data_IF_722612173217
#
_entry.id   IF_722612173217
#
_cell.length_a   1.000
_cell.length_b   1.000
_cell.length_c   1.000
_cell.angle_alpha   90.00
_cell.angle_beta   90.00
_cell.angle_gamma   90.00
#
_symmetry.space_group_name_H-M   'P 1'
#
loop_
_entity.id
_entity.type
_entity.pdbx_description
1 polymer ?
#
# COMPACT_ATOMS: atom_id res chain seq x y z
N UNK A 1 19.50 -20.44 -7.47
CA UNK A 1 19.69 -19.86 -8.58
C UNK A 1 18.35 -20.03 -9.42
N UNK A 2 17.19 -19.15 -9.57
CA UNK A 2 16.45 -19.06 -10.00
C UNK A 2 16.24 -20.36 -11.56
N UNK A 3 15.51 -21.27 -11.57
CA UNK A 3 15.46 -21.86 -12.78
C UNK A 3 15.30 -20.85 -14.39
N UNK A 4 14.74 -20.07 -14.40
CA UNK A 4 14.37 -19.27 -15.22
C UNK A 4 15.48 -18.52 -15.28
N UNK A 5 16.85 -18.18 -14.23
CA UNK A 5 17.96 -17.63 -14.90
C UNK A 5 19.35 -18.32 -15.48
N UNK A 6 18.90 -20.14 -15.74
CA UNK A 6 19.08 -21.13 -16.07
C UNK A 6 18.85 -21.60 -17.26
N UNK A 7 17.39 -21.01 -17.61
CA UNK A 7 17.08 -20.90 -18.97
C UNK A 7 16.91 -20.43 -19.95
N UNK A 8 17.28 -18.77 -19.34
CA UNK A 8 17.14 -17.38 -19.86
C UNK A 8 18.68 -17.45 -20.52
N UNK A 9 19.65 -17.99 -19.33
CA UNK A 9 21.23 -18.57 -19.94
C UNK A 9 21.56 -19.11 -21.05
N UNK A 10 21.02 -20.16 -20.93
CA UNK A 10 21.21 -21.20 -21.57
C UNK A 10 20.77 -20.80 -23.12
N UNK A 11 19.50 -20.07 -23.41
CA UNK A 11 19.04 -19.51 -23.90
C UNK A 11 19.66 -18.50 -25.00
N UNK A 12 20.22 -17.61 -24.54
CA UNK A 12 20.86 -16.53 -24.85
C UNK A 12 22.30 -16.89 -25.69
N UNK A 13 22.89 -18.07 -24.76
CA UNK A 13 24.23 -18.90 -25.21
C UNK A 13 23.95 -19.83 -26.45
N UNK A 14 22.73 -20.19 -26.59
CA UNK A 14 22.23 -20.83 -27.54
C UNK A 14 21.52 -19.89 -28.74
N UNK A 15 21.23 -18.86 -28.43
CA UNK A 15 21.10 -17.94 -30.21
C UNK A 15 22.57 -17.49 -30.44
N UNK A 16 23.59 -17.41 -29.41
CA UNK A 16 24.85 -17.07 -30.05
C UNK A 16 25.41 -17.97 -30.53
N UNK A 17 25.25 -18.88 -30.17
CA UNK A 17 26.02 -19.95 -31.34
C UNK A 17 25.29 -20.64 -32.22
N UNK A 18 23.70 -20.32 -32.48
CA UNK A 18 23.35 -20.43 -33.90
C UNK A 18 23.15 -19.01 -34.83
N UNK A 19 23.98 -18.47 -34.67
CA UNK A 19 24.76 -17.01 -34.96
C UNK A 19 23.61 -16.14 -35.30
N UNK A 20 22.92 -16.12 -34.13
CA UNK A 20 21.76 -15.03 -34.20
C UNK A 20 22.40 -13.54 -33.82
N UNK A 21 22.13 -12.52 -34.27
CA UNK A 21 22.88 -11.03 -33.94
C UNK A 21 21.87 -9.95 -34.32
N UNK A 22 21.41 -9.31 -33.51
CA UNK A 22 21.86 -9.30 -32.34
C UNK A 22 21.33 -10.64 -30.75
N UNK A 23 21.68 -11.03 -29.99
CA UNK A 23 21.08 -12.08 -29.11
C UNK A 23 20.15 -10.62 -28.56
N UNK A 24 18.74 -11.15 -28.05
CA UNK A 24 17.83 -10.33 -27.30
C UNK A 24 18.65 -10.21 -25.96
N UNK A 25 17.91 -8.84 -25.44
CA UNK A 25 19.18 -9.22 -24.32
C UNK A 25 17.51 -9.58 -23.15
N UNK A 26 16.81 -9.60 -23.50
CA UNK A 26 15.53 -9.81 -22.92
C UNK A 26 14.80 -11.44 -23.60
N UNK A 27 14.69 -12.21 -22.77
CA UNK A 27 14.11 -13.82 -23.10
C UNK A 27 12.53 -13.42 -21.93
N UNK A 28 11.83 -13.80 -22.70
CA UNK A 28 10.55 -13.46 -21.85
C UNK A 28 10.34 -15.19 -22.15
N UNK A 29 10.22 -15.44 -20.46
CA UNK A 29 9.32 -16.78 -20.47
C UNK A 29 8.48 -16.42 -19.44
N UNK A 30 7.27 -17.64 -19.95
CA UNK A 30 5.89 -17.78 -19.60
C UNK A 30 5.32 -19.10 -19.16
N UNK A 31 4.29 -18.97 -18.23
CA UNK A 31 3.73 -20.52 -18.05
C UNK A 31 2.89 -20.68 -19.21
N UNK A 32 3.24 -21.88 -19.87
CA UNK A 32 2.20 -22.09 -20.69
C UNK A 32 0.72 -22.50 -20.20
N UNK A 33 -0.36 -21.73 -21.09
CA UNK A 33 -1.98 -21.72 -20.58
C UNK A 33 -2.36 -23.24 -20.66
N UNK A 34 -1.61 -24.35 -21.57
CA UNK A 34 -1.90 -26.35 -21.02
C UNK A 34 -0.47 -26.48 -20.45
N UNK A 35 -1.14 -26.95 -19.09
CA UNK A 35 0.35 -27.49 -18.48
C UNK A 35 0.83 -28.77 -19.56
N UNK A 36 0.32 -29.20 -20.19
CA UNK A 36 1.29 -30.78 -21.42
C UNK A 36 1.93 -29.94 -22.25
N UNK A 37 2.18 -28.64 -22.02
CA UNK A 37 3.48 -27.47 -23.29
C UNK A 37 4.35 -27.54 -22.02
N UNK A 38 4.57 -27.82 -21.13
CA UNK A 38 5.82 -27.85 -20.26
C UNK A 38 5.72 -27.17 -18.71
N UNK A 39 6.67 -26.54 -18.53
CA UNK A 39 6.62 -26.22 -17.17
C UNK A 39 7.07 -24.30 -17.58
N UNK A 40 7.93 -24.29 -18.52
CA UNK A 40 7.70 -22.94 -19.17
C UNK A 40 8.21 -23.00 -20.61
N UNK A 41 7.48 -21.58 -21.66
CA UNK A 41 7.77 -21.64 -22.36
C UNK A 41 8.11 -19.88 -23.35
N UNK A 42 8.70 -20.22 -24.33
CA UNK A 42 9.46 -18.83 -24.56
C UNK A 42 8.82 -18.52 -26.04
N UNK A 43 8.89 -17.46 -26.82
CA UNK A 43 8.78 -16.59 -27.82
C UNK A 43 9.79 -16.08 -28.47
N UNK A 44 10.92 -16.30 -27.93
CA UNK A 44 12.54 -15.60 -28.28
C UNK A 44 12.53 -16.22 -29.97
N UNK A 45 12.50 -17.54 -30.06
CA UNK A 45 12.28 -17.56 -31.71
C UNK A 45 12.03 -16.91 -32.50
N UNK A 46 10.41 -16.55 -32.29
CA UNK A 46 9.88 -15.67 -32.84
C UNK A 46 10.24 -14.19 -33.07
N UNK A 47 10.52 -13.59 -32.05
CA UNK A 47 10.99 -12.31 -32.03
C UNK A 47 12.40 -12.24 -32.32
N UNK A 48 13.06 -13.30 -32.58
CA UNK A 48 14.58 -13.48 -32.89
C UNK A 48 14.59 -13.48 -34.55
N UNK A 49 13.76 -14.11 -35.14
CA UNK A 49 13.61 -14.89 -36.33
C UNK A 49 13.74 -13.81 -37.67
N UNK A 50 13.08 -12.84 -37.43
CA UNK A 50 13.03 -11.83 -38.22
C UNK A 50 14.39 -10.82 -38.32
N UNK A 51 15.04 -10.91 -37.54
CA UNK A 51 16.35 -9.62 -37.12
C UNK A 51 17.43 -11.29 -37.66
N UNK A 52 17.10 -12.30 -37.74
CA UNK A 52 18.22 -13.81 -38.14
C UNK A 52 17.99 -13.67 -39.63
N UNK A 53 16.72 -13.36 -40.43
CA UNK A 53 16.30 -13.65 -41.41
C UNK A 53 16.22 -14.89 -41.99
N UNK A 54 15.21 -15.75 -40.67
CA UNK A 54 15.24 -17.11 -40.75
C UNK A 54 13.78 -17.66 -40.46
N UNK A 55 13.52 -18.54 -40.67
CA UNK A 55 12.24 -19.24 -40.66
C UNK A 55 12.12 -19.69 -38.70
N UNK A 56 10.67 -18.89 -38.33
CA UNK A 56 10.64 -18.81 -36.82
C UNK A 56 10.46 -20.21 -36.16
N UNK A 57 9.68 -20.98 -36.71
CA UNK A 57 9.68 -22.48 -36.62
C UNK A 57 11.19 -23.45 -36.78
N UNK A 58 11.63 -23.02 -37.80
CA UNK A 58 13.07 -23.50 -37.73
C UNK A 58 14.05 -23.35 -36.84
N UNK A 59 14.10 -21.91 -36.50
CA UNK A 59 14.88 -21.65 -35.64
C UNK A 59 14.61 -21.98 -33.90
N UNK A 60 13.36 -22.23 -34.00
CA UNK A 60 12.73 -22.60 -32.55
C UNK A 60 13.17 -24.34 -32.78
N UNK A 61 12.94 -24.87 -33.28
CA UNK A 61 13.66 -26.28 -34.01
C UNK A 61 15.60 -26.49 -33.67
N UNK A 62 16.03 -25.73 -33.90
CA UNK A 62 17.24 -25.67 -34.16
C UNK A 62 17.77 -25.35 -32.43
N UNK A 63 17.02 -23.98 -32.12
CA UNK A 63 16.96 -23.51 -30.23
C UNK A 63 17.14 -25.25 -29.58
N UNK A 64 15.84 -25.85 -29.77
CA UNK A 64 15.65 -26.79 -28.96
C UNK A 64 16.49 -28.03 -29.16
N UNK A 65 17.14 -28.05 -30.76
CA UNK A 65 18.40 -29.28 -30.70
C UNK A 65 19.46 -29.13 -30.01
N UNK A 66 19.96 -27.70 -30.16
CA UNK A 66 20.99 -27.08 -29.40
C UNK A 66 20.66 -27.44 -27.81
N UNK A 67 19.63 -27.12 -27.41
CA UNK A 67 19.68 -27.24 -25.80
C UNK A 67 19.19 -28.78 -25.49
N UNK A 68 18.72 -29.53 -26.21
CA UNK A 68 18.88 -30.87 -26.06
C UNK A 68 20.36 -31.41 -26.27
N UNK A 69 21.30 -30.88 -26.82
CA UNK A 69 22.85 -31.77 -27.10
C UNK A 69 23.34 -31.41 -26.12
N UNK A 70 23.02 -30.17 -25.05
CA UNK A 70 23.64 -29.72 -23.97
C UNK A 70 22.56 -29.20 -22.88
N UNK A 71 21.91 -30.06 -22.16
CA UNK A 71 20.75 -29.65 -21.20
C UNK A 71 21.00 -28.78 -20.65
N UNK A 72 20.19 -27.92 -19.98
CA UNK A 72 20.14 -27.09 -19.30
C UNK A 72 19.98 -27.55 -17.68
N UNK A 73 20.28 -27.28 -16.79
CA UNK A 73 19.94 -28.13 -15.43
C UNK A 73 18.55 -28.18 -15.31
N UNK A 74 18.55 -29.52 -14.74
CA UNK A 74 16.63 -30.15 -14.53
C UNK A 74 15.87 -30.18 -16.13
N UNK A 75 16.39 -29.59 -17.43
CA UNK A 75 15.83 -29.83 -18.43
C UNK A 75 15.34 -31.14 -18.71
N UNK A 76 14.25 -31.69 -19.48
CA UNK A 76 14.37 -32.93 -19.44
C UNK A 76 13.29 -33.10 -21.12
N UNK A 77 12.84 -32.29 -21.28
CA UNK A 77 12.73 -32.21 -22.46
C UNK A 77 12.34 -30.50 -22.70
N UNK A 78 12.93 -30.36 -24.70
CA UNK A 78 12.73 -28.63 -25.58
C UNK A 78 11.21 -29.43 -26.42
N UNK A 79 10.82 -28.48 -26.53
CA UNK A 79 9.48 -29.19 -27.47
C UNK A 79 9.29 -27.08 -28.20
N UNK A 80 9.19 -27.92 -29.41
CA UNK A 80 8.18 -26.40 -30.55
C UNK A 80 6.94 -26.53 -30.75
N UNK A 81 6.39 -26.06 -30.20
CA UNK A 81 5.07 -25.23 -30.56
C UNK A 81 4.70 -24.98 -31.56
N UNK A 82 3.17 -24.98 -32.18
CA UNK A 82 3.05 -23.76 -33.48
C UNK A 82 3.89 -22.85 -34.26
N UNK A 83 3.91 -21.61 -34.19
CA UNK A 83 4.84 -20.65 -35.21
C UNK A 83 6.14 -20.86 -34.39
N UNK A 84 6.76 -21.45 -33.54
CA UNK A 84 7.94 -21.53 -32.81
C UNK A 84 8.14 -21.16 -31.36
N UNK A 85 7.26 -20.94 -30.92
CA UNK A 85 7.10 -21.38 -29.56
C UNK A 85 8.48 -22.61 -28.79
N UNK A 86 8.88 -22.31 -28.24
CA UNK A 86 9.73 -23.13 -27.52
C UNK A 86 9.60 -23.60 -25.91
N UNK A 87 9.36 -24.87 -25.73
CA UNK A 87 8.56 -25.05 -24.74
C UNK A 87 9.37 -26.03 -23.68
N UNK A 88 9.70 -25.93 -22.53
CA UNK A 88 10.36 -26.74 -21.56
C UNK A 88 9.70 -27.82 -20.54
N UNK A 89 10.29 -28.81 -20.73
CA UNK A 89 9.56 -30.02 -19.47
C UNK A 89 10.71 -29.81 -18.45
N UNK A 90 10.50 -29.58 -16.79
CA UNK A 90 12.11 -30.20 -16.08
C UNK A 90 11.50 -31.12 -15.38
N UNK A 91 12.64 -31.84 -14.82
CA UNK A 91 12.30 -32.72 -14.06
C UNK A 91 12.15 -32.13 -12.42
N UNK A 92 11.55 -32.58 -11.38
CA UNK A 92 11.21 -31.98 -10.36
C UNK A 92 11.71 -31.90 -9.17
N UNK A 93 13.33 -32.15 -9.90
CA UNK A 93 14.95 -31.59 -9.16
C UNK A 93 14.76 -30.20 -8.94
N UNK A 94 14.53 -29.23 -9.52
CA UNK A 94 14.23 -27.90 -9.70
C UNK A 94 13.26 -27.66 -8.59
N UNK A 95 12.48 -28.03 -8.57
CA UNK A 95 11.61 -27.60 -7.14
C UNK A 95 11.78 -28.46 -5.58
N UNK A 96 12.87 -29.38 -5.71
CA UNK A 96 13.14 -29.91 -4.73
C UNK A 96 14.60 -29.13 -4.46
N UNK A 97 15.26 -28.80 -5.42
CA UNK A 97 16.67 -27.22 -4.68
C UNK A 97 15.75 -26.38 -4.20
N UNK A 98 14.65 -25.80 -4.66
CA UNK A 98 13.86 -24.48 -3.90
C UNK A 98 13.74 -25.28 -2.58
N UNK A 99 12.97 -26.04 -2.56
CA UNK A 99 12.64 -26.54 -0.93
C UNK A 99 13.73 -26.62 -0.11
N UNK A 100 14.90 -27.36 -0.96
CA UNK A 100 16.24 -27.63 0.36
C UNK A 100 16.58 -26.00 0.53
N UNK A 101 17.05 -24.83 -0.50
CA UNK A 101 16.58 -23.66 -0.22
C UNK A 101 15.89 -22.81 0.45
N UNK A 102 15.07 -23.19 0.41
CA UNK A 102 13.74 -22.66 1.78
C UNK A 102 14.29 -23.36 3.16
N UNK A 103 14.41 -24.42 3.31
CA UNK A 103 14.84 -25.12 4.80
C UNK A 103 16.52 -24.89 4.90
N UNK A 104 17.39 -25.04 3.99
CA UNK A 104 18.44 -24.51 4.03
C UNK A 104 19.18 -22.89 4.62
N UNK A 105 18.21 -21.93 3.96
CA UNK A 105 17.85 -20.34 4.45
C UNK A 105 17.29 -20.23 5.69
N UNK A 106 16.16 -20.99 5.97
CA UNK A 106 15.08 -20.64 6.55
C UNK A 106 14.20 -19.60 6.58
N UNK A 107 13.32 -18.87 7.35
CA UNK A 107 12.68 -17.78 7.77
C UNK A 107 13.16 -16.56 7.34
N UNK A 108 14.15 -16.15 8.21
CA UNK A 108 14.63 -15.14 8.17
C UNK A 108 15.35 -14.41 6.57
N UNK A 109 15.92 -15.72 5.94
CA UNK A 109 16.88 -15.15 4.55
C UNK A 109 16.20 -15.35 3.48
N UNK A 110 15.33 -16.88 3.86
CA UNK A 110 14.88 -17.33 2.03
C UNK A 110 13.72 -15.66 1.61
N UNK A 111 14.10 -15.75 0.12
CA UNK A 111 13.03 -14.90 -0.58
C UNK A 111 13.36 -13.09 0.23
N UNK A 112 14.69 -13.45 0.60
CA UNK A 112 14.91 -11.89 0.80
C UNK A 112 15.67 -10.89 0.08
N UNK A 113 15.33 -9.81 -0.48
CA UNK A 113 15.97 -9.16 -1.28
C UNK A 113 16.83 -7.85 -0.79
N UNK A 114 18.24 -7.37 -1.35
CA UNK A 114 18.94 -6.30 -1.19
C UNK A 114 18.57 -5.03 -2.01
N UNK A 115 17.92 -4.77 -2.77
CA UNK A 115 16.80 -4.18 -3.98
C UNK A 115 17.02 -2.97 -3.26
N UNK A 116 16.87 -2.52 -1.80
CA UNK A 116 16.24 -0.87 -0.96
C UNK A 116 17.79 -0.74 -0.40
N UNK A 117 18.65 -1.67 -0.34
CA UNK A 117 19.64 -1.10 0.54
C UNK A 117 20.36 0.28 0.64
N UNK A 118 20.41 1.15 1.28
CA UNK A 118 20.65 2.71 1.58
C UNK A 118 19.59 3.40 1.17
N UNK A 119 18.67 2.63 0.54
CA UNK A 119 16.90 3.60 0.21
C UNK A 119 15.86 3.60 1.88
N UNK A 120 15.94 4.73 1.97
CA UNK A 120 15.01 5.20 2.91
C UNK A 120 13.43 5.22 2.55
N UNK A 121 12.58 4.88 3.12
CA UNK A 121 11.00 4.95 2.32
C UNK A 121 10.10 5.23 3.63
N UNK A 122 9.14 5.91 3.88
CA UNK A 122 8.31 6.00 4.46
C UNK A 122 6.91 5.66 4.55
N UNK A 123 6.02 4.86 4.52
CA UNK A 123 4.69 4.70 4.71
C UNK A 123 3.96 4.93 5.45
N UNK A 124 3.02 5.91 4.53
CA UNK A 124 1.66 6.29 5.53
C UNK A 124 0.56 5.99 5.63
N UNK A 125 -0.04 5.57 6.46
CA UNK A 125 -1.49 5.16 5.95
C UNK A 125 -2.73 5.05 7.81
N UNK A 126 -3.73 4.86 7.56
CA UNK A 126 -4.68 5.04 8.83
C UNK A 126 -4.70 6.72 8.71
N UNK A 127 -3.85 7.52 9.02
CA UNK A 127 -3.94 8.78 8.92
C UNK A 127 -5.28 9.33 9.59
N UNK A 128 -6.03 8.56 10.82
CA UNK A 128 -7.16 9.35 11.32
C UNK A 128 -7.45 10.86 12.10
N UNK A 129 -8.71 11.47 11.72
CA UNK A 129 -8.70 12.09 13.03
C UNK A 129 -8.63 11.66 14.51
N UNK A 130 -8.32 11.99 15.63
CA UNK A 130 -8.39 11.33 17.05
C UNK A 130 -9.70 11.86 17.51
N UNK A 131 -11.07 11.83 16.69
CA UNK A 131 -12.14 12.06 17.92
C UNK A 131 -12.89 10.69 17.91
N UNK A 132 -12.65 10.05 17.65
CA UNK A 132 -13.37 8.56 17.94
C UNK A 132 -12.21 7.56 17.59
N UNK A 133 -13.44 6.23 17.56
CA UNK A 133 -12.40 5.05 17.43
C UNK A 133 -12.49 4.69 16.09
N UNK A 134 -11.38 3.88 15.57
CA UNK A 134 -11.18 3.80 14.11
C UNK A 134 -12.22 2.63 13.86
N UNK A 135 -13.06 2.74 12.86
CA UNK A 135 -13.85 1.85 11.95
C UNK A 135 -13.22 1.34 11.33
N UNK A 136 -14.27 0.07 10.77
CA UNK A 136 -13.94 -1.24 9.91
C UNK A 136 -13.48 -0.90 8.68
N UNK A 137 -13.91 -0.32 8.05
CA UNK A 137 -12.93 0.76 6.94
C UNK A 137 -11.73 1.18 6.97
N UNK A 138 -11.24 1.50 8.26
CA UNK A 138 -9.99 2.01 8.08
C UNK A 138 -8.68 0.75 8.29
N UNK A 139 -9.19 -0.19 8.72
CA UNK A 139 -8.74 -1.78 8.71
C UNK A 139 -7.74 -2.60 7.17
N UNK A 140 -8.96 -1.89 6.34
CA UNK A 140 -8.43 -2.06 5.01
C UNK A 140 -6.94 -1.40 4.73
N UNK A 141 -6.86 0.03 4.83
CA UNK A 141 -5.46 1.14 4.35
C UNK A 141 -4.76 0.39 5.72
N UNK A 142 -5.06 0.15 6.78
CA UNK A 142 -4.37 -0.09 8.26
C UNK A 142 -3.31 -1.64 7.53
N UNK A 143 -4.06 -2.44 7.61
CA UNK A 143 -3.23 -3.90 7.01
C UNK A 143 -2.68 -4.21 5.93
N UNK A 144 -2.87 -3.12 4.56
CA UNK A 144 -2.25 -2.87 3.50
C UNK A 144 -0.87 -2.16 3.94
N UNK A 145 -1.18 -0.93 4.24
CA UNK A 145 0.11 -0.37 4.47
C UNK A 145 1.02 -0.98 5.44
N UNK A 146 0.67 -1.46 6.26
CA UNK A 146 1.94 -2.36 7.30
C UNK A 146 2.20 -3.62 6.55
N UNK A 147 1.14 -4.62 5.32
CA UNK A 147 1.80 -5.15 4.33
C UNK A 147 2.94 -4.97 3.60
N UNK A 148 2.76 -3.21 2.62
CA UNK A 148 3.35 -2.96 1.96
C UNK A 148 4.91 -2.37 3.13
N UNK A 149 5.12 -2.03 3.53
CA UNK A 149 6.02 -1.53 4.75
C UNK A 149 7.02 -2.95 4.99
N UNK A 150 6.25 -4.08 5.39
CA UNK A 150 6.78 -5.34 5.82
C UNK A 150 7.33 -6.20 4.11
N UNK A 151 6.69 -5.58 2.80
CA UNK A 151 7.25 -5.80 1.90
C UNK A 151 8.26 -5.21 1.42
N UNK A 152 8.56 -3.85 1.76
CA UNK A 152 10.01 -3.24 1.55
C UNK A 152 10.85 -3.54 2.68
N UNK A 153 10.70 -3.86 3.75
CA UNK A 153 11.67 -4.50 4.79
C UNK A 153 12.04 -5.51 4.86
N UNK A 154 11.65 -6.45 3.89
CA UNK A 154 11.94 -7.89 3.36
C UNK A 154 12.65 -7.61 1.95
N UNK A 155 12.86 -5.94 1.19
CA UNK A 155 13.39 -6.28 0.21
C UNK A 155 14.40 -5.48 0.43
N UNK A 156 15.20 -4.93 1.90
CA UNK A 156 16.13 -4.37 2.22
C UNK A 156 16.28 -2.93 2.34
N UNK A 157 15.05 -2.42 2.14
CA UNK A 157 14.65 -0.62 2.54
C UNK A 157 15.04 -0.46 3.92
N UNK A 158 15.32 0.64 4.01
CA UNK A 158 15.01 1.51 5.98
C UNK A 158 13.70 2.01 5.51
N UNK A 159 12.56 1.07 6.39
CA UNK A 159 11.17 1.88 6.51
C UNK A 159 10.86 2.25 7.75
N UNK A 160 9.91 3.65 7.85
CA UNK A 160 9.17 4.52 8.56
C UNK A 160 8.00 4.14 8.51
N UNK A 161 7.09 3.03 9.58
CA UNK A 161 5.62 3.49 9.39
C UNK A 161 5.17 4.64 9.78
N UNK A 162 4.85 5.66 9.26
CA UNK A 162 4.15 6.63 10.05
C UNK A 162 2.23 7.17 10.19
N UNK A 163 1.74 7.54 11.10
CA UNK A 163 0.56 7.68 11.70
C UNK A 163 0.70 8.99 11.38
N UNK A 164 -0.26 9.65 10.16
CA UNK A 164 -0.48 11.55 10.74
C UNK A 164 -1.61 11.69 11.47
N UNK A 165 -0.99 12.38 12.65
CA UNK A 165 -2.72 12.72 13.40
C UNK A 165 -2.67 14.28 12.90
N UNK A 166 -4.01 14.45 12.81
CA UNK A 166 -4.80 15.80 12.47
C UNK A 166 -5.55 15.97 13.42
N UNK A 167 -5.03 16.66 14.47
CA UNK A 167 -5.06 17.07 15.91
C UNK A 167 -5.32 18.21 16.04
N UNK A 168 -5.76 18.98 15.03
CA UNK A 168 -6.51 20.64 14.90
C UNK A 168 -7.57 20.74 14.11
N UNK A 169 -8.32 21.18 14.44
CA UNK A 169 -9.30 21.87 13.55
C UNK A 169 -10.74 22.08 13.98
N UNK A 170 -11.67 22.09 13.54
CA UNK A 170 -13.08 22.39 14.41
C UNK A 170 -13.60 20.83 14.60
N UNK A 171 -13.14 20.23 14.10
CA UNK A 171 -13.43 18.22 14.71
C UNK A 171 -12.91 17.92 15.58
N UNK A 172 -11.61 18.55 16.06
CA UNK A 172 -11.21 18.00 17.51
C UNK A 172 -12.49 19.18 18.74
N UNK A 173 -11.86 20.53 18.55
CA UNK A 173 -13.16 21.27 18.98
C UNK A 173 -14.52 20.66 19.41
N UNK A 174 -14.72 20.15 18.73
CA UNK A 174 -16.54 19.75 18.24
C UNK A 174 -16.49 18.69 19.26
N UNK A 175 -15.63 17.94 19.57
CA UNK A 175 -15.20 16.32 20.47
C UNK A 175 -15.72 16.58 21.70
N UNK A 176 -14.06 17.85 21.85
CA UNK A 176 -14.04 18.00 23.23
C UNK A 176 -14.83 19.21 23.75
N UNK A 177 -15.73 19.72 23.21
CA UNK A 177 -17.08 20.03 23.39
C UNK A 177 -18.02 19.22 23.60
N UNK A 178 -18.27 18.36 23.11
CA UNK A 178 -19.15 17.27 23.65
C UNK A 178 -18.90 16.20 24.79
N UNK A 179 -17.04 15.64 25.00
CA UNK A 179 -17.11 15.42 26.24
C UNK A 179 -17.38 16.67 27.25
N UNK A 180 -17.33 17.61 27.12
CA UNK A 180 -17.77 18.93 28.20
C UNK A 180 -18.65 19.06 28.76
N UNK A 181 -20.08 18.77 27.28
CA UNK A 181 -21.34 18.68 27.98
C UNK A 181 -21.20 17.46 28.86
N UNK A 182 -21.37 16.19 28.13
CA UNK A 182 -21.60 15.08 28.93
C UNK A 182 -21.23 15.16 30.12
N UNK A 183 -19.85 15.38 30.67
CA UNK A 183 -19.30 15.40 31.67
C UNK A 183 -20.14 16.29 32.56
N UNK A 184 -20.23 17.83 32.41
CA UNK A 184 -21.29 18.68 33.25
C UNK A 184 -22.71 17.68 33.43
N UNK A 185 -23.15 16.88 32.59
CA UNK A 185 -24.79 16.66 32.61
C UNK A 185 -25.34 17.05 31.29
N UNK A 186 -25.28 17.90 30.62
CA UNK A 186 -25.88 18.97 29.68
C UNK A 186 -26.14 17.96 28.15
N UNK A 187 -26.55 18.65 27.97
CA UNK A 187 -27.01 18.39 26.56
C UNK A 187 -25.68 18.28 25.55
N UNK A 188 -25.38 17.60 24.50
CA UNK A 188 -24.90 17.39 23.69
C UNK A 188 -24.72 18.62 22.25
N UNK A 189 -23.99 19.27 22.00
CA UNK A 189 -24.44 20.65 21.14
C UNK A 189 -24.81 19.98 19.56
N UNK A 190 -25.60 20.73 18.50
CA UNK A 190 -25.67 20.12 17.43
C UNK A 190 -24.55 19.63 16.25
N UNK A 191 -23.84 20.23 16.78
CA UNK A 191 -22.33 19.74 15.91
C UNK A 191 -21.32 18.91 16.43
N UNK A 192 -21.97 18.33 17.54
CA UNK A 192 -20.88 17.90 18.50
C UNK A 192 -21.22 16.54 17.71
N UNK A 193 -20.30 15.58 18.63
CA UNK A 193 -20.15 13.86 18.60
C UNK A 193 -21.19 13.46 19.73
N UNK A 194 -22.36 12.50 18.78
CA UNK A 194 -23.50 11.76 19.35
C UNK A 194 -23.13 10.62 19.09
N UNK A 195 -21.82 10.09 19.81
CA UNK A 195 -21.45 8.60 19.78
C UNK A 195 -21.61 7.99 21.24
N UNK A 196 -22.19 6.74 20.85
CA UNK A 196 -22.11 5.90 22.56
C UNK A 196 -20.42 6.03 22.89
N UNK A 197 -19.57 5.78 22.18
CA UNK A 197 -17.96 6.11 22.65
C UNK A 197 -17.92 7.69 23.13
N UNK A 198 -18.44 8.43 22.79
CA UNK A 198 -18.40 9.80 23.35
C UNK A 198 -19.47 9.89 24.57
N UNK A 199 -20.20 9.25 24.98
CA UNK A 199 -20.78 8.98 26.09
C UNK A 199 -19.98 8.05 27.52
N UNK A 200 -19.49 7.39 26.78
CA UNK A 200 -19.02 6.76 27.62
C UNK A 200 -16.95 6.94 28.05
N UNK A 201 -16.55 7.48 27.00
CA UNK A 201 -15.56 8.31 27.35
C UNK A 201 -15.80 9.76 28.47
N UNK A 202 -16.73 10.62 28.41
CA UNK A 202 -17.38 11.54 28.95
C UNK A 202 -17.30 10.89 30.64
N UNK A 203 -17.76 9.70 30.70
CA UNK A 203 -18.12 9.08 32.43
C UNK A 203 -16.13 8.86 32.84
N UNK A 204 -15.24 8.16 31.52
CA UNK A 204 -13.87 8.07 32.06
C UNK A 204 -13.39 9.28 32.16
N UNK A 205 -13.75 10.50 31.79
CA UNK A 205 -12.47 11.72 32.11
C UNK A 205 -12.81 12.34 33.37
N UNK A 206 -11.19 12.34 34.15
CA UNK A 206 -11.10 12.67 35.30
C UNK A 206 -11.90 14.47 35.34
N UNK A 207 -12.64 14.20 37.02
CA UNK A 207 -13.34 15.88 37.24
C UNK A 207 -12.08 16.96 36.81
N UNK A 208 -12.65 18.10 36.06
CA UNK A 208 -11.69 18.78 35.99
C UNK A 208 -10.27 19.21 35.01
N UNK A 209 -10.13 17.53 34.62
CA UNK A 209 -9.72 17.71 33.13
C UNK A 209 -9.94 18.53 32.09
N UNK A 210 -8.81 18.82 31.04
CA UNK A 210 -9.12 19.73 30.06
C UNK A 210 -9.65 18.46 28.66
N UNK A 211 -11.06 18.57 28.52
CA UNK A 211 -11.83 18.01 27.27
C UNK A 211 -11.17 17.60 25.86
N UNK A 212 -10.19 18.81 25.71
CA UNK A 212 -9.27 18.29 24.69
C UNK A 212 -8.53 17.74 24.47
N UNK A 213 -7.47 18.00 25.34
CA UNK A 213 -6.17 17.24 25.92
C UNK A 213 -5.97 15.98 26.17
N UNK A 214 -7.48 15.60 27.10
CA UNK A 214 -8.18 14.36 27.39
C UNK A 214 -8.74 13.51 26.67
N UNK A 215 -9.47 14.11 25.67
CA UNK A 215 -10.30 13.61 24.47
C UNK A 215 -9.42 12.78 23.77
N UNK A 216 -8.13 14.07 23.09
CA UNK A 216 -6.99 13.52 22.01
C UNK A 216 -6.25 12.59 22.65
N UNK A 217 -5.58 12.10 23.83
CA UNK A 217 -4.92 11.29 24.54
C UNK A 217 -6.05 9.89 24.36
N UNK A 218 -7.19 9.99 25.01
CA UNK A 218 -8.07 9.18 25.15
C UNK A 218 -8.17 8.12 23.44
N UNK A 219 -8.84 9.14 22.15
CA UNK A 219 -8.96 8.11 21.36
C UNK A 219 -7.13 7.82 20.27
N UNK A 220 -6.64 8.86 20.41
CA UNK A 220 -5.39 8.35 20.03
C UNK A 220 -4.97 7.12 20.82
N UNK A 221 -5.48 6.81 22.04
CA UNK A 221 -5.08 5.41 22.64
C UNK A 221 -5.46 4.20 22.50
N UNK A 222 -7.36 4.50 22.19
CA UNK A 222 -7.66 4.00 21.66
C UNK A 222 -7.22 3.21 19.75
N UNK A 223 -6.69 4.44 19.06
CA UNK A 223 -6.04 3.95 17.56
C UNK A 223 -5.09 2.59 18.01
N UNK A 224 -4.00 3.07 19.45
CA UNK A 224 -2.87 2.36 19.33
C UNK A 224 -3.23 1.02 19.70
N UNK A 225 -4.14 0.93 20.91
CA UNK A 225 -4.91 -0.51 21.27
C UNK A 225 -5.13 -1.30 19.85
N UNK A 226 -6.12 -0.74 18.81
CA UNK A 226 -6.52 -1.63 18.15
C UNK A 226 -5.24 -1.62 17.27
N UNK A 227 -4.57 -1.25 16.73
CA UNK A 227 -3.63 -1.43 15.54
C UNK A 227 -2.70 -2.19 16.30
N UNK A 228 -2.43 -1.92 17.71
CA UNK A 228 -1.75 -3.37 18.11
C UNK A 228 -2.28 -4.72 18.37
N UNK A 229 -3.65 -4.67 18.42
CA UNK A 229 -4.34 -6.02 18.30
C UNK A 229 -4.17 -6.21 16.78
N UNK A 230 -3.80 -5.58 16.15
CA UNK A 230 -4.13 -5.81 14.59
C UNK A 230 -2.34 -6.35 14.22
N UNK A 231 -1.46 -6.23 15.16
CA UNK A 231 0.12 -6.52 15.14
C UNK A 231 0.60 -5.41 14.11
N UNK A 232 0.24 -4.23 14.06
CA UNK A 232 0.46 -3.07 13.31
C UNK A 232 1.06 -2.25 14.45
N UNK A 233 2.43 -1.75 14.05
CA UNK A 233 3.22 -0.97 14.91
C UNK A 233 4.12 0.20 14.07
N UNK A 234 3.49 1.47 14.43
CA UNK A 234 3.88 2.74 14.12
C UNK A 234 5.21 2.87 14.51
N UNK A 235 6.23 3.47 13.86
CA UNK A 235 7.34 4.09 14.26
C UNK A 235 7.57 5.43 14.46
N UNK A 236 6.58 6.25 13.60
CA UNK A 236 6.18 7.61 13.98
C UNK A 236 4.74 8.22 13.74
N UNK A 237 4.54 8.98 14.96
CA UNK A 237 3.07 9.93 14.92
C UNK A 237 3.44 10.47 15.00
N UNK A 238 3.23 11.49 13.99
CA UNK A 238 3.30 12.84 13.38
C UNK A 238 2.27 13.75 13.59
N UNK A 239 2.32 14.52 14.50
CA UNK A 239 1.13 15.69 14.70
C UNK A 239 1.08 16.77 13.94
N UNK A 240 0.19 17.22 13.08
CA UNK A 240 -0.50 18.50 12.52
C UNK A 240 -0.07 20.17 13.22
N UNK A 241 -0.62 19.62 14.87
CA UNK A 241 0.10 20.75 15.61
C UNK A 241 1.64 21.06 15.63
N UNK A 242 2.22 19.73 15.70
CA UNK A 242 3.66 20.23 15.92
C UNK A 242 4.58 20.86 15.11
N UNK A 243 4.07 20.38 13.35
CA UNK A 243 4.55 20.82 12.60
C UNK A 243 4.30 22.18 12.09
N UNK A 244 3.08 22.68 12.35
CA UNK A 244 2.54 24.11 11.97
C UNK A 244 3.23 25.03 13.11
N UNK A 245 3.69 24.26 14.61
CA UNK A 245 4.69 25.22 15.43
C UNK A 245 5.59 25.70 15.28
N UNK A 246 6.33 24.53 14.19
CA UNK A 246 8.02 25.24 14.02
C UNK A 246 7.82 26.30 12.57
N UNK A 247 7.05 26.68 12.26
CA UNK A 247 6.98 27.58 10.82
C UNK A 247 7.38 26.76 9.62
N UNK A 248 6.78 25.58 9.35
CA UNK A 248 7.21 24.61 8.21
C UNK A 248 6.19 25.27 7.10
N UNK A 249 4.96 25.92 7.41
CA UNK A 249 3.96 26.17 6.14
C UNK A 249 4.35 27.02 5.58
N UNK A 250 5.73 28.63 6.52
CA UNK A 250 6.27 29.65 5.90
C UNK A 250 7.43 29.35 5.33
N UNK A 251 8.05 28.69 5.71
CA UNK A 251 9.37 27.75 5.09
C UNK A 251 9.35 26.83 3.90
N UNK A 252 7.79 26.25 3.75
CA UNK A 252 7.02 25.72 2.66
C UNK A 252 6.91 26.88 1.27
N UNK A 253 6.19 27.38 1.54
CA UNK A 253 5.61 28.57 0.98
C UNK A 253 7.06 29.78 0.54
N UNK A 254 8.02 30.11 0.99
CA UNK A 254 9.08 30.27 0.18
C UNK A 254 10.21 29.68 -0.17
N UNK A 255 9.84 28.58 0.45
CA UNK A 255 10.53 27.85 -1.25
C UNK A 255 9.75 27.79 -2.49
N UNK A 256 8.26 27.54 -2.44
CA UNK A 256 7.49 27.06 -3.59
C UNK A 256 7.96 28.60 -4.58
N UNK A 257 7.94 29.95 -3.67
CA UNK A 257 8.17 30.96 -4.07
C UNK A 257 9.24 31.19 -4.81
N UNK A 258 10.34 30.74 -4.35
CA UNK A 258 12.06 30.57 -4.74
C UNK A 258 11.91 30.17 -5.48
N UNK A 259 11.33 28.80 -6.27
CA UNK A 259 11.05 28.00 -7.26
C UNK A 259 10.40 28.67 -8.19
N UNK A 260 9.36 29.97 -8.60
CA UNK A 260 8.51 30.32 -9.02
C UNK A 260 7.24 29.21 -9.19
N UNK A 261 7.06 28.52 -8.45
CA UNK A 261 6.04 27.63 -8.55
C UNK A 261 4.44 28.43 -7.69
N UNK A 262 4.64 29.50 -7.36
CA UNK A 262 2.94 29.95 -7.15
C UNK A 262 3.45 32.00 -7.65
N UNK A 263 2.05 32.24 -7.24
CA UNK A 263 1.88 33.47 -7.94
C UNK A 263 0.55 34.04 -7.00
N UNK A 264 0.72 35.39 -6.34
CA UNK A 264 -0.59 35.90 -6.26
C UNK A 264 -1.92 36.12 -7.17
N UNK A 265 -3.02 35.94 -6.97
CA UNK A 265 -4.08 36.48 -7.42
C UNK A 265 -5.13 36.58 -6.46
N UNK A 266 -6.26 37.75 -7.30
CA UNK A 266 -7.21 37.60 -6.19
C UNK A 266 -6.99 37.70 -4.86
N UNK A 267 -5.89 38.36 -4.40
CA UNK A 267 -5.77 38.36 -2.70
C UNK A 267 -5.06 36.87 -2.44
N UNK A 268 -5.03 36.17 -3.32
CA UNK A 268 -4.62 35.09 -2.83
C UNK A 268 -3.55 34.11 -2.95
N UNK A 269 -3.14 33.19 -2.59
CA UNK A 269 -1.58 32.39 -3.38
C UNK A 269 -2.08 31.64 -3.91
N UNK A 270 -1.61 31.32 -4.98
CA UNK A 270 -1.98 30.55 -5.73
C UNK A 270 -0.87 29.06 -6.46
N UNK A 271 -0.69 27.75 -6.38
CA UNK A 271 -0.07 27.01 -6.56
C UNK A 271 -0.19 27.13 -8.32
N UNK A 272 0.90 26.98 -9.03
CA UNK A 272 1.00 26.40 -10.26
C UNK A 272 1.10 24.86 -10.98
N UNK A 273 -0.37 24.44 -10.06
CA UNK A 273 -0.52 22.57 -10.41
C UNK A 273 -0.80 22.44 -11.42
N UNK A 274 -1.55 23.06 -12.38
CA UNK A 274 -2.10 22.67 -13.98
C UNK A 274 -0.86 22.62 -15.18
N UNK A 275 0.67 23.03 -14.23
CA UNK A 275 1.70 23.34 -15.21
C UNK A 275 2.30 21.91 -15.23
N UNK A 276 2.06 21.18 -14.41
CA UNK A 276 2.42 19.58 -13.35
C UNK A 276 0.91 18.16 -13.51
N UNK A 277 0.04 18.06 -14.62
CA UNK A 277 -0.67 17.36 -14.74
C UNK A 277 -2.11 17.49 -14.12
N UNK A 278 -2.32 18.31 -12.63
CA UNK A 278 -3.47 18.75 -11.90
C UNK A 278 -4.42 19.46 -13.26
N UNK A 279 -5.88 19.28 -12.50
CA UNK A 279 -6.87 19.95 -13.65
C UNK A 279 -6.75 21.38 -13.54
N UNK A 280 -6.71 22.18 -12.29
CA UNK A 280 -6.06 23.73 -11.95
C UNK A 280 -5.53 23.61 -11.29
N UNK A 281 -5.01 24.86 -11.08
CA UNK A 281 -4.22 25.50 -10.65
C UNK A 281 -4.83 25.91 -9.15
N UNK A 282 -3.98 25.28 -7.47
CA UNK A 282 -4.81 25.25 -6.51
C UNK A 282 -4.45 26.48 -5.58
N UNK A 283 -5.21 26.67 -4.59
CA UNK A 283 -5.04 28.02 -3.42
C UNK A 283 -4.24 27.24 -2.33
N UNK A 284 -3.48 27.87 -1.99
CA UNK A 284 -2.06 27.45 -0.76
C UNK A 284 -2.78 28.34 0.45
N UNK A 285 -3.49 29.43 0.23
CA UNK A 285 -3.66 30.57 0.89
C UNK A 285 -4.37 31.31 0.33
N UNK A 286 -5.43 31.72 1.16
CA UNK A 286 -7.00 32.56 0.96
C UNK A 286 -6.65 33.80 1.12
N UNK A 287 -7.41 34.58 0.26
CA UNK A 287 -7.64 36.14 0.35
C UNK A 287 -7.69 36.64 1.88
N UNK A 288 -8.22 35.74 2.81
CA UNK A 288 -7.94 36.13 4.20
C UNK A 288 -6.76 35.88 5.09
N UNK A 289 -5.70 35.31 4.31
CA UNK A 289 -4.42 34.33 4.76
C UNK A 289 -4.24 33.49 5.65
N UNK A 290 -4.99 33.05 5.26
CA UNK A 290 -5.36 31.26 6.07
C UNK A 290 -4.88 30.07 5.06
N UNK A 291 -4.33 29.46 5.52
CA UNK A 291 -3.58 28.23 4.59
C UNK A 291 -5.35 27.63 4.30
N UNK A 292 -4.99 27.06 2.88
CA UNK A 292 -6.12 25.87 2.41
C UNK A 292 -5.23 24.79 3.15
N UNK A 293 -6.41 23.49 3.12
CA UNK A 293 -6.25 22.04 3.85
C UNK A 293 -4.76 22.04 2.64
N UNK A 294 -4.14 21.87 1.20
CA UNK A 294 -3.32 21.94 0.59
C UNK A 294 -2.01 22.25 1.38
N UNK A 295 -2.21 23.36 1.54
CA UNK A 295 -0.93 23.75 2.23
C UNK A 295 -0.19 22.97 3.19
N UNK A 296 -1.32 22.73 4.73
CA UNK A 296 -0.26 21.94 5.25
C UNK A 296 0.17 20.39 4.55
N UNK A 297 -0.74 19.32 3.91
CA UNK A 297 -0.21 18.81 3.47
C UNK A 297 1.18 18.81 2.62
N UNK A 298 1.22 20.13 1.49
CA UNK A 298 2.50 20.30 0.98
C UNK A 298 3.70 20.45 1.80
N UNK A 299 3.49 21.06 2.86
CA UNK A 299 4.28 21.40 4.11
C UNK A 299 5.03 19.84 4.75
N UNK A 300 3.85 19.36 5.04
CA UNK A 300 4.11 17.99 5.50
C UNK A 300 4.80 16.89 4.59
N UNK A 301 4.37 16.93 3.48
CA UNK A 301 5.06 16.43 2.44
C UNK A 301 6.46 16.50 2.32
N UNK A 302 6.83 18.01 1.90
CA UNK A 302 8.21 18.82 2.13
C UNK A 302 8.87 18.05 3.16
N UNK A 303 8.46 17.84 4.38
CA UNK A 303 9.03 17.61 5.46
C UNK A 303 9.30 16.08 5.66
N UNK A 304 8.60 15.02 5.21
CA UNK A 304 8.70 13.23 4.71
C UNK A 304 9.89 13.28 3.97
N UNK A 305 9.80 14.52 2.88
CA UNK A 305 11.05 14.26 1.55
C UNK A 305 12.52 14.62 2.21
N UNK A 306 12.44 15.46 3.46
CA UNK A 306 13.30 15.42 4.24
C UNK A 306 13.62 14.54 5.25
N UNK A 307 13.30 13.58 5.22
CA UNK A 307 13.76 12.34 6.05
C UNK A 307 13.82 11.05 5.25
N UNK A 308 13.48 11.18 4.52
CA UNK A 308 13.18 9.76 2.66
C UNK A 308 13.08 9.96 1.71
N UNK A 309 13.62 9.06 1.09
CA UNK A 309 14.36 8.71 0.23
C UNK A 309 12.77 8.44 -1.03
N UNK A 310 11.65 7.75 -0.43
CA UNK A 310 10.78 7.57 -1.21
C UNK A 310 9.52 7.59 -0.20
N UNK A 311 8.19 8.01 -0.41
CA UNK A 311 7.25 8.14 0.03
C UNK A 311 5.95 7.25 -0.60
N UNK A 312 5.15 6.24 0.20
CA UNK A 312 4.04 5.83 0.17
C UNK A 312 3.07 6.00 0.99
N UNK A 313 2.24 6.44 -0.07
CA UNK A 313 1.15 7.01 0.80
C UNK A 313 -0.72 6.21 1.11
N UNK A 314 -1.11 5.58 1.77
CA UNK A 314 -2.64 4.60 1.90
C UNK A 314 -3.85 5.76 2.12
N UNK A 315 -4.33 6.22 1.16
CA UNK A 315 -5.41 6.94 1.23
C UNK A 315 -6.99 6.27 0.44
N UNK A 316 -7.40 7.13 2.00
CA UNK A 316 -9.37 6.72 1.83
C UNK A 316 -9.73 6.98 0.28
N UNK A 317 -10.66 6.51 -0.43
CA UNK A 317 -11.53 6.88 -1.78
C UNK A 317 -11.87 8.08 -1.83
N UNK A 318 -12.24 8.45 -0.97
CA UNK A 318 -12.73 10.13 -1.15
C UNK A 318 -11.42 10.81 -1.34
N UNK A 319 -10.31 10.43 -1.74
CA UNK A 319 -9.23 11.20 -2.04
C UNK A 319 -8.66 11.40 -2.95
N UNK A 320 -9.33 10.61 -4.01
CA UNK A 320 -9.10 10.28 -5.41
C UNK A 320 -8.27 11.48 -6.07
N UNK A 321 -9.74 12.55 -6.31
CA UNK A 321 -8.89 13.62 -6.73
C UNK A 321 -8.20 14.80 -6.02
N UNK A 322 -7.48 13.72 -5.10
CA UNK A 322 -6.50 14.63 -4.08
C UNK A 322 -4.67 14.41 -4.71
N UNK A 323 -5.03 13.36 -5.15
CA UNK A 323 -3.79 12.78 -6.27
C UNK A 323 -2.88 13.62 -6.91
N UNK A 324 -3.70 13.87 -7.71
CA UNK A 324 -2.80 14.61 -9.11
C UNK A 324 -2.05 15.70 -8.18
N UNK A 325 -2.99 16.87 -7.72
CA UNK A 325 -2.44 17.86 -7.13
C UNK A 325 -1.48 17.67 -5.78
N UNK A 326 -1.04 16.56 -5.48
CA UNK A 326 -0.15 16.10 -4.28
C UNK A 326 1.20 15.84 -5.31
N UNK A 327 1.45 15.27 -6.02
CA UNK A 327 2.48 15.11 -7.46
C UNK A 327 2.45 16.35 -8.14
N UNK A 328 1.97 17.24 -8.11
CA UNK A 328 2.05 18.60 -8.87
C UNK A 328 3.04 19.02 -7.80
N UNK A 329 2.37 19.47 -6.53
CA UNK A 329 3.12 20.49 -5.47
C UNK A 329 4.24 19.41 -5.07
N UNK A 330 4.18 18.49 -5.04
CA UNK A 330 5.81 17.48 -5.00
C UNK A 330 7.09 17.78 -6.35
N UNK A 331 6.28 18.03 -7.48
CA UNK A 331 7.05 18.10 -8.60
C UNK A 331 7.41 19.64 -8.81
N UNK A 332 6.81 21.03 -8.46
CA UNK A 332 6.82 22.12 -7.91
C UNK A 332 8.04 22.53 -7.03
N UNK A 333 8.09 21.55 -5.92
CA UNK A 333 9.04 21.40 -5.30
C UNK A 333 10.38 21.13 -5.09
N UNK A 334 10.45 20.53 -6.50
CA UNK A 334 11.60 19.93 -7.36
C UNK A 334 12.07 18.42 -6.73
N UNK A 335 10.97 17.38 -6.36
CA UNK A 335 11.09 16.07 -5.98
C UNK A 335 10.94 15.22 -7.30
N UNK A 336 11.08 14.55 -7.86
CA UNK A 336 10.93 13.32 -8.47
C UNK A 336 9.07 12.67 -7.86
N UNK A 337 8.11 13.02 -8.59
CA UNK A 337 7.23 12.73 -8.71
C UNK A 337 6.35 10.97 -8.45
N UNK A 338 7.49 10.49 -8.97
CA UNK A 338 7.55 9.06 -9.10
C UNK A 338 8.04 8.52 -7.87
N UNK A 339 9.13 9.30 -7.20
CA UNK A 339 9.11 8.97 -5.50
C UNK A 339 7.61 8.97 -4.49
N UNK A 340 7.07 9.58 -5.12
CA UNK A 340 5.39 9.39 -4.13
C UNK A 340 4.93 8.55 -4.46
N UNK A 341 4.40 7.49 -4.33
CA UNK A 341 2.93 6.46 -4.34
C UNK A 341 1.86 6.60 -3.47
N UNK A 342 1.57 7.05 -3.91
CA UNK A 342 -0.33 6.98 -3.74
C UNK A 342 -1.45 5.78 -3.72
N UNK A 343 -1.14 5.14 -3.15
CA UNK A 343 -2.71 3.77 -3.33
C UNK A 343 -3.77 4.34 -2.69
N UNK A 344 -5.09 4.68 -3.07
CA UNK A 344 -6.28 4.22 -2.85
C UNK A 344 -6.96 3.24 -2.70
N UNK A 345 -7.35 2.81 -1.37
CA UNK A 345 -8.23 1.83 -0.63
C UNK A 345 -9.55 2.47 -1.17
N UNK A 346 -10.38 1.44 -1.53
CA UNK A 346 -11.70 1.57 -1.80
C UNK A 346 -12.50 0.84 -0.47
N UNK A 347 -13.86 1.47 -0.47
CA UNK A 347 -14.66 1.47 0.99
C UNK A 347 -14.91 -0.11 0.66
N UNK A 348 -15.04 -0.22 2.19
CA UNK A 348 -15.73 -2.16 2.93
C UNK A 348 -16.70 -2.06 3.15
N UNK A 349 -17.84 -2.92 2.09
CA UNK A 349 -18.95 -3.29 3.07
C UNK A 349 -19.21 -4.47 4.05
N UNK A 350 -19.30 -4.12 5.47
CA UNK A 350 -19.14 -5.50 5.98
C UNK A 350 -20.60 -6.06 5.77
N UNK A 351 -20.59 -7.41 6.17
CA UNK A 351 -21.59 -8.06 5.23
C UNK A 351 -21.86 -9.38 6.83
N UNK A 352 -23.07 -9.95 6.82
CA UNK A 352 -23.60 -11.24 8.25
C UNK A 352 -25.31 -11.22 7.28
N UNK A 353 -25.08 -12.92 7.45
CA UNK A 353 -25.98 -13.74 6.92
C UNK A 353 -26.39 -13.18 5.44
N UNK A 354 -25.44 -12.91 4.66
CA UNK A 354 -26.11 -11.95 3.34
C UNK A 354 -26.55 -10.97 3.67
N UNK A 355 -26.77 -9.99 4.15
CA UNK A 355 -26.82 -8.70 4.58
C UNK A 355 -26.17 -7.44 5.02
N UNK A 356 -25.66 -6.54 4.44
CA UNK A 356 -24.97 -5.33 4.84
C UNK A 356 -25.30 -5.10 6.39
N UNK A 357 -24.30 -4.77 7.04
CA UNK A 357 -24.33 -4.02 8.18
C UNK A 357 -23.70 -3.14 8.14
N UNK A 358 -24.34 -2.08 8.47
CA UNK A 358 -23.44 -0.61 8.45
C UNK A 358 -23.11 -0.13 10.51
N UNK A 359 -24.03 -1.08 11.31
CA UNK A 359 -24.31 -0.55 12.30
C UNK A 359 -23.67 -2.02 13.38
N UNK A 360 -23.06 -1.40 14.55
CA UNK A 360 -22.98 -2.88 15.76
C UNK A 360 -23.95 -2.94 16.36
N UNK A 361 -23.49 -4.14 16.89
CA UNK A 361 -24.52 -4.95 17.79
C UNK A 361 -24.59 -4.16 19.42
N UNK A 362 -23.40 -4.15 19.53
CA UNK A 362 -22.84 -3.10 20.68
C UNK A 362 -23.66 -1.85 20.98
N UNK A 363 -22.97 -0.79 20.44
CA UNK A 363 -23.70 0.66 20.22
C UNK A 363 -24.35 1.10 19.40
N UNK A 364 -24.67 0.73 17.98
CA UNK A 364 -25.96 0.47 17.14
C UNK A 364 -25.31 1.59 16.54
N UNK A 365 -24.03 1.88 16.31
CA UNK A 365 -23.60 2.90 15.80
C UNK A 365 -22.44 2.22 14.61
N UNK A 366 -21.72 3.22 14.09
CA UNK A 366 -20.35 2.71 12.79
C UNK A 366 -19.81 1.74 13.65
N UNK A 367 -19.67 0.72 12.93
CA UNK A 367 -18.90 -0.85 13.03
C UNK A 367 -17.20 -0.32 13.25
N UNK A 368 -17.13 -0.57 14.61
CA UNK A 368 -15.60 -0.55 15.22
C UNK A 368 -14.67 -1.01 14.24
N UNK A 369 -13.36 -0.89 14.28
CA UNK A 369 -12.42 -1.93 13.76
C UNK A 369 -12.19 -2.91 14.96
N UNK A 370 -12.33 -2.31 16.37
CA UNK A 370 -11.84 -3.42 17.68
C UNK A 370 -13.27 -4.16 17.34
N UNK A 371 -14.63 -3.82 17.09
CA UNK A 371 -15.71 -5.10 17.46
C UNK A 371 -15.52 -6.39 16.11
N UNK A 372 -14.34 -5.82 14.78
CA UNK A 372 -13.87 -6.34 13.97
C UNK A 372 -12.69 -7.33 14.53
N UNK A 373 -12.00 -7.00 14.83
CA UNK A 373 -10.72 -7.70 15.70
C UNK A 373 -11.32 -8.73 16.59
N UNK A 374 -12.57 -8.20 17.96
CA UNK A 374 -12.49 -9.49 18.88
C UNK A 374 -13.80 -10.45 18.07
N UNK A 375 -14.53 -10.31 17.14
CA UNK A 375 -15.57 -11.20 16.40
C UNK A 375 -14.64 -11.81 15.63
N UNK A 376 -13.23 -11.64 14.83
CA UNK A 376 -12.66 -12.60 13.93
C UNK A 376 -11.66 -12.90 14.26
N UNK A 377 -10.79 -12.47 14.75
CA UNK A 377 -9.66 -12.31 15.26
C UNK A 377 -8.80 -11.71 14.18
N UNK A 378 -7.37 -11.05 14.99
CA UNK A 378 -6.66 -10.48 13.97
C UNK A 378 -5.79 -10.82 12.74
N UNK A 379 -5.17 -12.04 12.70
CA UNK A 379 -5.16 -13.27 11.30
C UNK A 379 -6.10 -12.83 10.54
N UNK A 380 -7.31 -13.26 11.01
CA UNK A 380 -8.71 -13.05 9.78
C UNK A 380 -8.84 -11.89 9.27
N UNK A 381 -8.94 -11.05 9.91
CA UNK A 381 -8.86 -9.93 9.88
C UNK A 381 -8.31 -9.39 8.87
N UNK A 382 -6.86 -9.04 8.79
CA UNK A 382 -5.87 -8.94 8.28
C UNK A 382 -5.73 -9.70 6.68
N UNK A 383 -5.94 -10.93 7.01
CA UNK A 383 -5.75 -11.44 5.78
C UNK A 383 -7.22 -11.21 4.67
N UNK A 384 -8.20 -11.28 5.25
CA UNK A 384 -9.42 -10.41 4.84
C UNK A 384 -9.79 -9.61 4.26
N UNK A 385 -9.05 -8.15 4.71
CA UNK A 385 -8.41 -7.06 4.15
C UNK A 385 -7.88 -7.01 3.09
N UNK A 386 -6.80 -8.04 2.78
CA UNK A 386 -5.62 -8.11 1.46
C UNK A 386 -6.16 -9.19 0.86
N UNK A 387 -7.24 -9.68 1.00
CA UNK A 387 -8.03 -10.80 -0.76
C UNK A 387 -8.22 -10.58 -1.90
N UNK A 388 -8.75 -9.31 -1.66
CA UNK A 388 -8.57 -8.25 -3.02
C UNK A 388 -7.69 -7.18 -2.88
N UNK A 389 -7.49 -6.71 -4.19
CA UNK A 389 -6.82 -5.75 -4.45
C UNK A 389 -7.51 -4.32 -4.02
N UNK A 390 -6.86 -3.26 -3.55
CA UNK A 390 -6.97 -2.14 -2.67
C UNK A 390 -7.99 -1.23 -3.59
N UNK A 391 -7.66 -1.32 -4.94
CA UNK A 391 -8.37 -0.24 -5.93
C UNK A 391 -9.71 -1.03 -6.05
N UNK A 392 -10.48 -2.07 -5.68
CA UNK A 392 -11.63 -2.96 -5.63
C UNK A 392 -12.53 -2.46 -4.62
N UNK A 393 -13.85 -2.02 -4.55
CA UNK A 393 -14.80 -2.47 -3.51
C UNK A 393 -14.73 -4.10 -2.75
N UNK A 394 -15.09 -3.94 -1.49
CA UNK A 394 -14.60 -5.27 -0.63
C UNK A 394 -15.75 -5.43 -0.09
N UNK A 395 -16.55 -6.70 -0.62
CA UNK A 395 -17.58 -7.07 0.75
C UNK A 395 -16.60 -8.38 2.08
N UNK A 396 -16.62 -7.93 3.13
CA UNK A 396 -16.33 -8.61 4.01
C UNK A 396 -17.20 -9.26 5.10
N UNK A 397 -17.72 -10.29 5.03
CA UNK A 397 -18.51 -11.40 5.35
C UNK A 397 -18.04 -11.73 7.05
N UNK A 398 -18.31 -10.94 7.44
CA UNK A 398 -18.28 -11.40 8.82
C UNK A 398 -18.27 -13.02 9.57
N UNK A 399 -19.25 -13.58 8.88
CA UNK A 399 -20.02 -15.00 9.51
C UNK A 399 -18.97 -16.14 8.52
N UNK A 400 -18.75 -15.82 7.49
CA UNK A 400 -17.52 -16.47 6.54
C UNK A 400 -16.28 -16.62 7.55
N UNK A 401 -16.01 -15.36 7.69
CA UNK A 401 -14.54 -14.89 7.93
C UNK A 401 -14.39 -15.88 9.83
N UNK A 402 -15.64 -15.70 10.44
CA UNK A 402 -15.47 -16.66 11.96
C UNK A 402 -15.32 -18.00 11.54
N UNK A 403 -15.90 -18.79 10.50
CA UNK A 403 -16.30 -19.93 10.25
C UNK A 403 -14.81 -20.78 10.27
N UNK A 404 -14.88 -21.93 10.46
CA UNK A 404 -13.41 -22.88 10.38
C UNK A 404 -14.11 -24.55 9.08
N UNK A 405 -14.13 -23.69 7.32
CA UNK A 405 -14.58 -24.05 6.56
C UNK A 405 -13.84 -24.16 5.72
N UNK A 406 -13.69 -24.92 4.66
CA UNK A 406 -12.56 -24.50 3.64
C UNK A 406 -12.99 -23.39 2.51
N UNK A 407 -14.24 -23.05 2.45
CA UNK A 407 -14.29 -21.94 2.16
C UNK A 407 -13.65 -20.99 2.15
N UNK A 408 -13.99 -20.60 3.36
CA UNK A 408 -12.57 -20.02 4.69
C UNK A 408 -11.56 -19.87 3.81
N UNK A 409 -10.77 -18.53 3.39
CA UNK A 409 -9.69 -19.01 2.85
C UNK A 409 -8.41 -18.07 4.04
N UNK A 410 -8.98 -17.97 5.05
CA UNK A 410 -7.93 -17.87 6.28
C UNK A 410 -8.25 -19.32 6.94
N UNK A 411 -9.40 -20.03 7.19
CA UNK A 411 -8.99 -20.90 7.29
C UNK A 411 -7.95 -21.98 6.90
N UNK A 412 -8.27 -22.09 5.66
CA UNK A 412 -7.77 -22.91 4.81
C UNK A 412 -5.89 -22.71 4.99
N UNK A 413 -5.40 -21.22 4.98
CA UNK A 413 -4.23 -21.34 5.43
C UNK A 413 -3.41 -21.81 5.95
N UNK A 414 -4.66 -21.67 7.64
CA UNK A 414 -4.00 -21.78 8.65
C UNK A 414 -4.10 -23.20 9.54
N UNK A 415 -5.21 -24.15 8.50
CA UNK A 415 -5.28 -25.52 8.23
C UNK A 415 -4.30 -25.75 8.09
N UNK A 416 -3.74 -25.52 7.07
CA UNK A 416 -2.62 -26.32 6.05
C UNK A 416 -0.75 -25.97 6.58
N UNK A 417 -0.62 -24.91 7.25
CA UNK A 417 0.51 -24.60 8.44
C UNK A 417 0.24 -25.45 9.72
#
# INVERSE_FOLDING_TARGET
MDVRDILTGAIRDALGALGVDPVPEVVQLERPGNPEHGDWSTNVALASAKAASRNPREMGAELAAHLLASPPAHVVGVEVAGPGFVNFHLADSWLHEVLTEVVDAGEDVYARHELGVGTRVIVEFVSANPTGPLHAGHGRGACYGDSVARLYERCGYDVVREFYINDRGLQMQNFANSLAALAAGDEVPEDGYHGQYVVDWAAEMPAGADPLEWGYSRALGAHREVLEDLSIHFDSWFSERSMIATGAIDDTLADLRGAGAVYDHDGAVWLRSSEHGDDKDRVLVKGDGQPTYLMPDVAYHRDKFGRADRLVNVFGADHHGYVARMHAAMALLGYDPEDLRIAITQLVALQRGGREVRLSKRTGEMVELADVVDEVGADAARFTYLLLSVDSPQTFDLDLVSSQVNENPVFYVQYAH
#
